data_IF_788879380740
#
_entry.id   IF_788879380740
#
_cell.length_a   1.000
_cell.length_b   1.000
_cell.length_c   1.000
_cell.angle_alpha   90.00
_cell.angle_beta   90.00
_cell.angle_gamma   90.00
#
_symmetry.space_group_name_H-M   'P 1'
#
loop_
_entity.id
_entity.type
_entity.pdbx_description
1 polymer ?
#
# COMPACT_ATOMS: atom_id res chain seq x y z
N UNK A 1 37.16 -5.40 -19.76
CA UNK A 1 36.58 -4.36 -19.39
C UNK A 1 35.29 -4.00 -19.81
N UNK A 2 34.27 -3.52 -18.83
CA UNK A 2 32.88 -3.00 -19.08
C UNK A 2 32.19 -2.24 -20.16
N UNK A 3 31.41 -3.24 -21.29
CA UNK A 3 30.27 -2.65 -22.03
C UNK A 3 29.26 -3.51 -21.78
N UNK A 4 29.14 -4.45 -21.32
CA UNK A 4 27.66 -5.45 -22.04
C UNK A 4 26.44 -5.10 -20.97
N UNK A 5 26.32 -3.91 -20.18
CA UNK A 5 25.62 -3.76 -18.82
C UNK A 5 24.34 -2.71 -18.74
N UNK A 6 24.28 -1.51 -19.69
CA UNK A 6 23.49 -0.30 -19.76
C UNK A 6 22.02 -0.96 -20.40
N UNK A 7 21.90 -1.95 -21.17
CA UNK A 7 21.00 -1.76 -22.14
C UNK A 7 19.82 -2.68 -21.09
N UNK A 8 20.90 -4.52 -20.85
CA UNK A 8 20.07 -5.41 -20.30
C UNK A 8 19.21 -4.82 -18.56
N UNK A 9 19.78 -3.35 -18.06
CA UNK A 9 18.98 -2.62 -17.41
C UNK A 9 17.75 -2.15 -17.72
N UNK A 10 17.74 -1.41 -18.70
CA UNK A 10 16.81 -0.66 -18.82
C UNK A 10 15.88 -1.41 -19.43
N UNK A 11 15.92 -2.56 -20.26
CA UNK A 11 14.79 -3.27 -20.29
C UNK A 11 14.19 -4.11 -18.53
N UNK A 12 14.68 -4.52 -17.22
CA UNK A 12 14.49 -4.84 -16.38
C UNK A 12 13.72 -3.71 -15.64
N UNK A 13 13.59 -2.81 -16.12
CA UNK A 13 12.94 -1.35 -15.30
C UNK A 13 12.19 -0.95 -16.08
N UNK A 14 12.14 -1.73 -17.38
CA UNK A 14 10.88 -1.08 -17.92
C UNK A 14 9.29 -1.87 -17.93
N UNK A 15 9.21 -2.74 -17.61
CA UNK A 15 8.11 -3.17 -16.72
C UNK A 15 7.51 -2.56 -15.43
N UNK A 16 8.44 -2.26 -14.47
CA UNK A 16 7.93 -2.19 -13.07
C UNK A 16 7.14 -0.57 -13.65
N UNK A 17 8.52 0.11 -14.51
CA UNK A 17 7.68 1.80 -14.59
C UNK A 17 6.68 1.56 -15.33
N UNK A 18 5.72 0.87 -16.71
CA UNK A 18 5.06 0.73 -17.69
C UNK A 18 3.95 1.07 -16.27
N UNK A 19 4.47 0.03 -15.30
CA UNK A 19 3.10 -0.84 -14.31
C UNK A 19 2.97 0.74 -13.48
N UNK A 20 3.94 1.10 -12.80
CA UNK A 20 3.85 2.58 -11.93
C UNK A 20 3.04 3.59 -13.10
N UNK A 21 3.08 3.47 -14.15
CA UNK A 21 2.69 4.85 -15.26
C UNK A 21 1.32 4.26 -15.44
N UNK A 22 0.84 3.07 -15.63
CA UNK A 22 -0.10 2.72 -15.81
C UNK A 22 -1.22 2.89 -13.86
N UNK A 23 -1.00 2.60 -13.26
CA UNK A 23 -1.83 2.89 -11.95
C UNK A 23 -1.42 3.98 -12.05
N UNK A 24 -0.50 5.14 -11.85
CA UNK A 24 -0.67 6.73 -12.05
C UNK A 24 -1.97 6.80 -12.52
N UNK A 25 -1.85 6.38 -13.86
CA UNK A 25 -3.11 6.82 -15.00
C UNK A 25 -4.71 6.62 -14.37
N UNK A 26 -4.29 5.64 -13.91
CA UNK A 26 -5.53 5.37 -13.17
C UNK A 26 -5.91 6.25 -11.90
N UNK A 27 -4.76 6.70 -11.01
CA UNK A 27 -5.05 7.12 -9.56
C UNK A 27 -5.34 8.83 -10.31
N UNK A 28 -4.75 9.11 -11.31
CA UNK A 28 -5.24 10.11 -11.79
C UNK A 28 -6.86 10.71 -12.65
N UNK A 29 -7.18 9.43 -13.24
CA UNK A 29 -8.54 8.87 -13.65
C UNK A 29 -9.65 9.16 -12.31
N UNK A 30 -8.94 8.71 -11.49
CA UNK A 30 -10.31 8.22 -9.75
C UNK A 30 -10.13 9.65 -9.08
N UNK A 31 -9.08 10.22 -8.91
CA UNK A 31 -8.78 11.68 -8.51
C UNK A 31 -10.16 12.63 -8.71
N UNK A 32 -10.76 13.04 -7.58
CA UNK A 32 -11.61 14.34 -7.67
C UNK A 32 -11.34 15.57 -6.50
N UNK A 33 -10.49 16.62 -7.00
CA UNK A 33 -10.03 17.80 -6.22
C UNK A 33 -11.07 18.23 -4.96
N UNK A 34 -10.81 18.42 -3.89
CA UNK A 34 -12.04 18.82 -2.91
C UNK A 34 -12.81 18.04 -2.36
N UNK A 35 -12.61 16.72 -2.72
CA UNK A 35 -13.76 15.66 -2.02
C UNK A 35 -13.14 15.27 -0.91
N UNK A 36 -13.38 13.94 -0.18
CA UNK A 36 -13.23 13.39 0.88
C UNK A 36 -14.06 11.75 0.06
N UNK A 37 -13.14 10.86 -0.28
CA UNK A 37 -13.42 9.75 -0.46
C UNK A 37 -13.94 8.53 1.18
N UNK A 38 -15.46 8.54 0.96
CA UNK A 38 -15.85 7.92 1.84
C UNK A 38 -15.95 6.46 1.20
N UNK A 39 -15.67 5.81 2.27
CA UNK A 39 -16.11 4.08 2.28
C UNK A 39 -17.02 3.48 2.62
N UNK A 40 -17.47 2.48 3.12
CA UNK A 40 -18.18 1.81 3.33
C UNK A 40 -18.10 1.90 5.30
N UNK A 41 -16.95 1.97 5.51
CA UNK A 41 -16.54 2.57 7.09
C UNK A 41 -16.87 4.49 6.55
N UNK A 42 -17.77 4.95 8.31
CA UNK A 42 -17.67 6.13 8.18
C UNK A 42 -16.53 6.85 9.35
N UNK A 43 -15.54 5.46 9.84
CA UNK A 43 -14.66 5.93 10.66
C UNK A 43 -13.50 6.63 9.72
N UNK A 44 -12.94 7.97 9.97
CA UNK A 44 -12.10 8.41 9.17
C UNK A 44 -10.64 9.00 10.08
N UNK A 45 -9.31 8.24 10.51
CA UNK A 45 -8.40 8.41 11.04
C UNK A 45 -7.65 9.83 10.57
N UNK A 46 -7.79 10.26 9.11
CA UNK A 46 -7.33 11.64 8.50
C UNK A 46 -7.74 12.95 9.50
N UNK A 47 -9.30 12.94 10.32
CA UNK A 47 -9.83 14.07 11.15
C UNK A 47 -9.53 14.35 12.46
N UNK A 48 -8.85 12.94 12.86
CA UNK A 48 -8.22 13.20 14.31
C UNK A 48 -7.52 11.60 14.71
N UNK A 49 -6.03 11.79 14.78
CA UNK A 49 -5.52 10.77 15.00
C UNK A 49 -5.14 10.25 16.35
N UNK A 50 -5.19 11.73 16.90
CA UNK A 50 -5.01 10.77 18.57
C UNK A 50 -6.50 10.41 19.16
N UNK A 51 -7.10 10.33 18.71
CA UNK A 51 -8.65 10.12 19.36
C UNK A 51 -8.71 8.77 18.60
N UNK A 52 -8.21 8.15 17.10
CA UNK A 52 -8.30 7.47 16.04
C UNK A 52 -7.19 5.93 16.79
N UNK A 53 -6.09 6.73 17.27
CA UNK A 53 -4.99 5.94 18.29
C UNK A 53 -5.24 5.22 19.72
N UNK A 54 -6.35 6.42 20.04
CA UNK A 54 -7.13 5.61 21.53
C UNK A 54 -7.79 4.34 21.21
N UNK A 55 -8.73 5.07 20.36
CA UNK A 55 -9.86 3.98 20.07
C UNK A 55 -9.29 2.69 19.50
N UNK A 56 -8.44 2.51 18.70
CA UNK A 56 -7.70 1.28 18.34
C UNK A 56 -7.12 0.89 19.64
N UNK A 57 -6.05 1.57 20.53
CA UNK A 57 -5.42 0.98 21.84
C UNK A 57 -6.79 0.12 22.66
N UNK A 58 -7.57 0.84 22.62
CA UNK A 58 -8.81 0.97 23.96
C UNK A 58 -9.80 -0.56 23.33
N UNK A 59 -9.23 -1.44 22.32
CA UNK A 59 -9.69 -2.47 21.59
C UNK A 59 -11.52 -3.05 21.85
N UNK A 60 -11.27 -2.79 23.35
CA UNK A 60 -12.61 -3.92 23.93
C UNK A 60 -13.77 -2.82 23.79
N UNK A 61 -13.97 -2.25 23.83
CA UNK A 61 -15.18 -1.48 24.03
C UNK A 61 -15.27 -0.05 22.71
N UNK A 62 -15.86 -0.26 21.75
CA UNK A 62 -16.24 0.91 20.53
C UNK A 62 -17.66 0.95 21.59
N UNK A 63 -18.22 2.68 21.90
CA UNK A 63 -18.73 3.17 22.07
C UNK A 63 -19.50 4.18 20.86
N UNK A 64 -18.42 4.11 19.99
CA UNK A 64 -19.00 4.33 18.57
C UNK A 64 -20.41 3.49 17.66
N UNK A 65 -20.15 2.29 18.28
CA UNK A 65 -20.77 1.48 17.21
C UNK A 65 -22.25 0.66 18.11
N UNK A 66 -23.16 2.26 18.63
CA UNK A 66 -24.09 1.74 18.75
C UNK A 66 -24.49 1.55 20.13
N UNK A 67 -24.87 0.89 21.39
CA UNK A 67 -24.82 0.65 22.94
C UNK A 67 -23.45 0.12 23.61
N UNK A 68 -22.68 0.34 22.61
CA UNK A 68 -21.05 -0.83 22.62
C UNK A 68 -21.31 -1.77 22.05
N UNK A 69 -20.75 -1.95 20.95
CA UNK A 69 -20.11 -3.33 20.57
C UNK A 69 -18.53 -3.97 20.99
N UNK A 70 -18.24 -5.35 20.87
CA UNK A 70 -16.62 -5.24 20.83
C UNK A 70 -16.82 -5.25 19.62
N UNK A 71 -15.25 -4.39 18.86
CA UNK A 71 -15.39 -4.49 18.07
C UNK A 71 -14.15 -6.06 16.95
N UNK A 72 -15.75 -6.33 16.46
CA UNK A 72 -15.30 -7.79 15.89
C UNK A 72 -14.73 -7.38 14.50
N UNK A 73 -13.90 -6.54 14.11
CA UNK A 73 -13.11 -5.85 13.11
C UNK A 73 -11.76 -5.57 14.06
N UNK A 74 -10.73 -5.93 13.68
CA UNK A 74 -9.24 -6.09 14.19
C UNK A 74 -8.77 -4.64 13.84
N UNK A 75 -9.16 -3.68 14.09
CA UNK A 75 -9.01 -2.17 14.33
C UNK A 75 -7.28 -2.05 14.41
N UNK A 76 -6.75 -2.49 15.81
CA UNK A 76 -5.74 -3.24 15.43
C UNK A 76 -4.25 -3.49 14.55
N UNK A 77 -5.35 -4.63 13.55
CA UNK A 77 -4.14 -4.65 12.13
C UNK A 77 -4.17 -3.60 11.45
N UNK A 78 -4.79 -2.35 11.56
CA UNK A 78 -4.74 -0.49 10.80
C UNK A 78 -3.91 -0.29 11.15
N UNK A 79 -3.23 -0.60 12.29
CA UNK A 79 -2.54 0.21 12.99
C UNK A 79 -1.01 0.90 12.12
N UNK A 80 -0.33 -0.11 10.82
CA UNK A 80 0.86 0.18 10.11
C UNK A 80 0.22 1.08 9.01
N UNK A 81 -0.54 1.41 8.77
CA UNK A 81 -1.68 1.93 7.78
C UNK A 81 -1.80 3.18 8.57
N UNK A 82 -2.28 3.22 9.85
CA UNK A 82 -3.00 4.96 10.50
C UNK A 82 -1.74 5.25 10.82
N UNK A 83 -0.29 4.66 11.22
CA UNK A 83 0.93 5.49 11.63
C UNK A 83 1.52 6.16 10.25
N UNK A 84 1.19 5.05 8.84
CA UNK A 84 1.84 6.05 7.32
C UNK A 84 1.04 7.11 6.86
N UNK A 85 0.20 6.63 7.78
CA UNK A 85 -0.77 8.44 6.94
C UNK A 85 -0.98 9.15 8.34
N UNK A 86 -0.85 8.56 9.19
CA UNK A 86 -0.34 10.31 10.44
C UNK A 86 1.22 10.78 10.55
N UNK A 87 2.30 10.31 9.13
CA UNK A 87 3.51 10.68 8.80
C UNK A 87 3.25 11.63 7.83
N UNK A 88 2.28 10.80 6.80
CA UNK A 88 1.98 11.73 5.56
C UNK A 88 1.02 13.14 5.81
N UNK A 89 0.30 12.95 6.56
CA UNK A 89 -0.73 14.06 6.98
C UNK A 89 -0.07 15.33 7.52
N UNK A 90 1.65 15.38 7.82
CA UNK A 90 2.25 16.64 8.13
C UNK A 90 2.61 17.18 6.39
N UNK A 91 2.16 16.66 5.69
CA UNK A 91 2.97 16.65 4.41
C UNK A 91 1.77 17.54 3.36
N UNK A 92 0.41 16.75 3.19
CA UNK A 92 -0.19 16.30 3.03
C UNK A 92 -2.04 17.06 3.44
N UNK A 93 -2.84 17.66 2.75
CA UNK A 93 -4.21 17.98 3.08
C UNK A 93 -4.85 16.59 3.63
N UNK A 94 -5.86 17.19 4.65
CA UNK A 94 -6.63 15.77 4.56
C UNK A 94 -7.17 15.18 4.05
N UNK A 95 -7.93 15.67 3.18
CA UNK A 95 -8.67 15.37 1.73
C UNK A 95 -7.76 14.35 1.02
N UNK A 96 -6.49 14.57 1.09
CA UNK A 96 -5.76 13.38 -0.02
C UNK A 96 -5.29 12.36 1.01
N UNK A 97 -5.00 12.59 1.60
CA UNK A 97 -5.09 10.87 2.95
C UNK A 97 -5.31 9.99 2.45
N UNK A 98 -6.80 9.93 2.13
CA UNK A 98 -7.10 8.88 1.73
C UNK A 98 -6.91 8.00 0.05
N UNK A 99 -6.62 9.44 -0.62
CA UNK A 99 -6.48 8.80 -1.68
C UNK A 99 -4.87 8.25 -2.00
N UNK A 100 -4.16 8.94 -0.84
CA UNK A 100 -3.06 8.49 -1.24
C UNK A 100 -2.41 6.94 -0.46
N UNK A 101 -3.49 6.85 0.68
CA UNK A 101 -3.15 5.29 1.14
C UNK A 101 -3.69 4.50 0.01
N UNK A 102 -4.92 4.43 -0.48
CA UNK A 102 -5.03 3.79 -1.41
C UNK A 102 -3.95 3.31 -3.04
N UNK A 103 -3.67 4.68 -4.02
CA UNK A 103 -2.60 4.99 -5.07
C UNK A 103 -1.38 4.53 -4.32
N UNK A 104 -1.22 4.82 -3.13
CA UNK A 104 0.49 3.99 -2.21
C UNK A 104 -0.01 2.53 -2.16
N UNK A 105 -0.94 2.07 -1.37
CA UNK A 105 -0.90 0.49 -2.05
C UNK A 105 -1.42 0.11 -3.43
N UNK A 106 -1.93 0.54 -4.30
CA UNK A 106 -2.25 -0.29 -5.74
C UNK A 106 -0.97 0.12 -6.37
N UNK A 107 0.40 1.10 -6.19
CA UNK A 107 1.28 0.88 -6.90
C UNK A 107 2.36 -0.16 -5.70
N UNK A 108 2.41 0.13 -4.64
CA UNK A 108 3.27 -1.19 -3.66
C UNK A 108 2.99 -2.23 -4.03
N UNK A 109 1.65 -2.74 -4.04
CA UNK A 109 1.08 -4.50 -4.11
C UNK A 109 1.56 -5.08 -5.69
N UNK A 110 1.33 -4.43 -6.45
CA UNK A 110 1.78 -4.82 -7.61
C UNK A 110 3.44 -5.39 -7.91
N UNK A 111 4.03 -3.83 -7.42
CA UNK A 111 6.00 -3.66 -7.64
C UNK A 111 6.35 -4.46 -6.65
N UNK A 112 5.83 -4.96 -5.58
CA UNK A 112 6.27 -6.12 -4.51
C UNK A 112 6.12 -7.32 -4.60
N UNK A 113 5.12 -8.00 -5.65
CA UNK A 113 4.63 -8.94 -6.33
C UNK A 113 5.83 -9.04 -7.47
N UNK A 114 6.05 -8.18 -7.99
CA UNK A 114 6.99 -8.37 -9.31
C UNK A 114 8.33 -8.49 -9.23
N UNK A 115 8.81 -8.26 -7.70
CA UNK A 115 10.05 -7.82 -7.44
C UNK A 115 10.17 -9.77 -6.68
N UNK A 116 9.19 -10.09 -6.23
CA UNK A 116 9.16 -11.10 -5.29
C UNK A 116 8.93 -12.80 -6.20
N UNK A 117 8.67 -11.95 -7.65
CA UNK A 117 8.72 -13.10 -8.58
C UNK A 117 10.02 -13.29 -8.93
N UNK A 118 10.13 -12.00 -9.40
CA UNK A 118 11.63 -11.97 -9.87
C UNK A 118 12.93 -13.03 -9.26
N UNK A 119 12.50 -12.83 -8.07
CA UNK A 119 12.82 -13.32 -6.74
C UNK A 119 13.13 -14.68 -7.12
N UNK A 120 12.32 -15.55 -6.70
CA UNK A 120 11.79 -16.67 -6.66
C UNK A 120 12.13 -17.28 -8.17
N UNK A 121 11.64 -16.84 -8.94
CA UNK A 121 12.16 -17.57 -10.57
C UNK A 121 13.71 -17.49 -10.70
N UNK A 122 14.82 -16.26 -10.53
CA UNK A 122 16.08 -16.42 -10.20
C UNK A 122 16.53 -17.33 -9.78
N UNK A 123 16.01 -17.48 -8.53
CA UNK A 123 16.45 -18.55 -7.96
C UNK A 123 16.56 -19.92 -8.59
N UNK A 124 15.09 -20.36 -9.17
CA UNK A 124 14.80 -21.87 -10.10
C UNK A 124 16.23 -22.18 -10.92
N UNK A 125 16.11 -21.06 -11.63
CA UNK A 125 17.30 -20.99 -12.94
C UNK A 125 18.36 -21.69 -12.26
N UNK A 126 19.05 -20.97 -11.21
CA UNK A 126 20.29 -21.81 -10.67
C UNK A 126 19.95 -23.08 -10.01
N UNK A 127 18.78 -23.22 -9.57
CA UNK A 127 19.10 -24.92 -8.70
C UNK A 127 18.89 -25.83 -10.37
N UNK A 128 18.46 -25.48 -11.21
CA UNK A 128 17.67 -26.31 -12.49
C UNK A 128 19.27 -26.71 -12.41
N UNK A 129 20.29 -26.02 -12.65
CA UNK A 129 21.85 -26.09 -13.28
C UNK A 129 23.04 -26.88 -12.16
N UNK A 130 21.91 -27.16 -10.72
CA UNK A 130 23.09 -27.78 -9.77
C UNK A 130 22.18 -29.20 -9.42
N UNK A 131 21.35 -29.45 -9.60
CA UNK A 131 20.63 -30.38 -9.32
C UNK A 131 19.53 -30.91 -10.85
N UNK A 132 20.24 -31.15 -11.71
CA UNK A 132 18.98 -31.80 -12.80
C UNK A 132 18.32 -32.78 -12.56
N UNK A 133 16.61 -32.58 -12.42
CA UNK A 133 15.65 -33.17 -11.99
C UNK A 133 16.24 -34.92 -13.03
N UNK A 134 16.14 -36.02 -12.07
CA UNK A 134 16.90 -37.29 -12.62
C UNK A 134 15.69 -37.97 -12.77
#
# INVERSE_FOLDING_TARGET
MSSINKSSKFLSLFFPIVLVLGVLFISFKNYTPETYLIGWDSMHPEFNFSLNAKRMLSHVWGGEMGLGAISAHSDMSDLPRVLTLWLVSVLIPSSFIRYFSIFFSLILGPLGIYFLLKYVFQREKVTLWIYPAS
#
